data_IF_575614799037
#
_entry.id   IF_575614799037
#
_cell.length_a   1.000
_cell.length_b   1.000
_cell.length_c   1.000
_cell.angle_alpha   90.00
_cell.angle_beta   90.00
_cell.angle_gamma   90.00
#
_symmetry.space_group_name_H-M   'P 1'
#
loop_
_entity.id
_entity.type
_entity.pdbx_description
1 polymer ?
#
# COMPACT_ATOMS: atom_id res chain seq x y z
N UNK A 1 -3.38 -17.57 -16.20
CA UNK A 1 -4.15 -17.64 -15.12
C UNK A 1 -3.16 -16.47 -14.18
N UNK A 2 -4.10 -15.95 -13.36
CA UNK A 2 -3.26 -14.93 -12.35
C UNK A 2 -2.21 -15.53 -11.61
N UNK A 3 -1.44 -15.82 -10.83
CA UNK A 3 -0.91 -16.04 -10.13
C UNK A 3 -0.64 -15.17 -9.26
N UNK A 4 -2.04 -15.60 -7.91
CA UNK A 4 -1.90 -15.22 -6.56
C UNK A 4 -1.49 -15.66 -5.24
N UNK A 5 -0.38 -15.75 -4.81
CA UNK A 5 0.32 -15.72 -3.78
C UNK A 5 -0.06 -16.23 -2.42
N UNK A 6 -0.28 -17.94 -2.11
CA UNK A 6 -0.82 -17.88 -0.87
C UNK A 6 0.38 -17.59 0.28
N UNK A 7 -0.42 -18.01 1.54
CA UNK A 7 0.17 -18.04 2.79
C UNK A 7 1.36 -19.38 2.61
N UNK A 8 0.37 -20.40 2.21
CA UNK A 8 0.71 -21.58 1.96
C UNK A 8 1.39 -21.70 0.52
N UNK A 9 2.31 -23.16 0.19
CA UNK A 9 2.99 -23.33 -0.88
C UNK A 9 2.12 -23.55 -1.76
N UNK A 10 1.45 -23.35 -3.18
CA UNK A 10 0.79 -23.77 -3.96
C UNK A 10 1.43 -24.21 -5.59
N UNK A 11 1.19 -25.62 -5.90
CA UNK A 11 1.35 -26.07 -7.13
C UNK A 11 1.33 -25.05 -8.30
N UNK A 12 2.34 -25.56 -8.87
CA UNK A 12 2.64 -24.44 -10.54
C UNK A 12 2.08 -25.07 -11.71
N UNK A 13 2.01 -24.93 -12.58
CA UNK A 13 1.95 -26.00 -13.99
C UNK A 13 3.08 -25.32 -14.92
N UNK A 14 3.67 -26.43 -15.55
CA UNK A 14 4.59 -25.93 -16.21
C UNK A 14 4.41 -24.76 -17.38
N UNK A 15 2.98 -24.51 -17.77
CA UNK A 15 2.41 -23.77 -18.57
C UNK A 15 1.76 -22.34 -17.43
N UNK A 16 2.16 -22.16 -16.33
CA UNK A 16 2.41 -20.88 -15.65
C UNK A 16 4.00 -20.73 -15.13
N UNK A 17 4.76 -21.71 -15.40
CA UNK A 17 6.01 -21.17 -15.47
C UNK A 17 6.44 -20.55 -16.48
N UNK A 18 5.96 -21.26 -17.55
CA UNK A 18 6.64 -20.17 -19.20
C UNK A 18 6.14 -18.91 -19.60
N UNK A 19 4.68 -19.34 -18.54
CA UNK A 19 4.08 -17.96 -18.92
C UNK A 19 4.62 -16.63 -17.97
N UNK A 20 5.10 -16.84 -17.03
CA UNK A 20 5.95 -16.13 -15.86
C UNK A 20 7.27 -15.76 -15.75
N UNK A 21 7.93 -16.53 -16.61
CA UNK A 21 9.31 -16.54 -16.54
C UNK A 21 9.39 -15.74 -17.68
N UNK A 22 10.70 -14.59 -17.77
CA UNK A 22 11.55 -13.98 -18.98
C UNK A 22 11.91 -14.69 -19.77
N UNK A 23 11.89 -14.77 -21.27
CA UNK A 23 12.96 -15.61 -22.08
C UNK A 23 14.11 -15.70 -21.77
N UNK A 24 14.61 -14.40 -21.11
CA UNK A 24 15.67 -14.27 -20.66
C UNK A 24 16.05 -13.85 -19.47
N UNK A 25 16.62 -14.79 -18.66
CA UNK A 25 17.42 -14.34 -17.26
C UNK A 25 18.62 -14.23 -17.72
N UNK A 26 19.25 -12.91 -18.36
CA UNK A 26 20.20 -12.76 -18.46
C UNK A 26 20.75 -11.76 -17.87
N UNK A 27 21.91 -11.42 -17.10
CA UNK A 27 21.77 -10.19 -16.58
C UNK A 27 23.61 -9.72 -17.34
N UNK A 28 23.91 -8.59 -17.56
CA UNK A 28 25.35 -7.76 -18.15
C UNK A 28 25.41 -6.52 -17.49
N UNK A 29 27.32 -6.66 -17.29
CA UNK A 29 27.55 -5.41 -16.17
C UNK A 29 26.46 -5.41 -14.77
N UNK A 30 25.84 -5.93 -14.03
CA UNK A 30 24.76 -5.82 -12.98
C UNK A 30 23.33 -5.09 -13.55
N UNK A 31 23.18 -5.14 -14.91
CA UNK A 31 21.90 -4.53 -15.20
C UNK A 31 21.02 -5.54 -15.61
N UNK A 32 20.04 -5.88 -14.82
CA UNK A 32 18.77 -6.46 -14.94
C UNK A 32 18.22 -6.62 -16.58
N UNK A 33 17.73 -7.09 -17.46
CA UNK A 33 17.30 -6.90 -18.64
C UNK A 33 15.63 -7.68 -19.12
N UNK A 34 15.05 -7.73 -17.73
CA UNK A 34 13.36 -7.68 -17.90
C UNK A 34 13.24 -6.68 -16.96
N UNK A 35 11.51 -6.42 -17.39
CA UNK A 35 11.28 -5.17 -17.27
C UNK A 35 10.46 -5.01 -16.02
N UNK A 36 9.51 -4.36 -15.45
CA UNK A 36 9.25 -3.97 -13.82
C UNK A 36 7.76 -4.98 -14.33
N UNK A 37 6.95 -5.31 -15.41
CA UNK A 37 5.60 -6.34 -15.44
C UNK A 37 6.68 -7.76 -15.51
N UNK A 38 7.85 -8.19 -15.83
CA UNK A 38 8.36 -9.46 -15.89
C UNK A 38 8.37 -9.79 -14.54
N UNK A 39 9.45 -8.79 -13.53
CA UNK A 39 10.21 -8.68 -12.06
C UNK A 39 8.70 -9.36 -11.48
N UNK A 40 7.58 -8.47 -11.84
CA UNK A 40 6.79 -8.53 -11.13
C UNK A 40 5.87 -10.29 -10.98
N UNK A 41 6.13 -10.45 -12.50
CA UNK A 41 5.36 -12.10 -12.90
C UNK A 41 6.13 -13.11 -12.33
N UNK A 42 7.99 -12.75 -12.19
CA UNK A 42 8.45 -13.82 -11.61
C UNK A 42 8.23 -13.51 -10.09
N UNK A 43 8.27 -12.69 -9.48
CA UNK A 43 8.05 -12.53 -7.99
C UNK A 43 6.59 -13.24 -7.51
N UNK A 44 5.57 -12.83 -8.56
CA UNK A 44 4.83 -13.94 -8.10
C UNK A 44 4.92 -15.47 -7.99
N UNK A 45 5.24 -15.81 -9.44
CA UNK A 45 5.77 -17.22 -9.33
C UNK A 45 6.62 -17.67 -8.55
N UNK A 46 7.51 -17.15 -8.20
CA UNK A 46 8.34 -18.21 -7.16
C UNK A 46 7.60 -17.55 -5.42
N UNK A 47 6.89 -16.89 -5.22
CA UNK A 47 5.99 -16.61 -3.90
C UNK A 47 4.81 -17.87 -4.21
N UNK A 48 4.45 -17.74 -4.92
CA UNK A 48 3.15 -18.91 -5.41
C UNK A 48 3.63 -20.47 -4.82
N UNK A 49 5.16 -20.45 -5.35
CA UNK A 49 5.59 -22.14 -5.20
C UNK A 49 6.34 -22.31 -4.19
N UNK A 50 7.11 -21.07 -3.23
CA UNK A 50 7.33 -21.17 -1.75
C UNK A 50 6.45 -21.08 -0.71
N UNK A 51 4.77 -20.41 -1.17
CA UNK A 51 3.78 -19.49 0.03
C UNK A 51 5.09 -18.37 0.58
N UNK A 52 4.02 -17.55 0.92
CA UNK A 52 4.31 -16.19 1.72
C UNK A 52 5.29 -16.27 2.93
N UNK A 53 4.56 -17.36 3.64
CA UNK A 53 4.82 -17.83 5.32
C UNK A 53 6.44 -18.04 5.39
N UNK A 54 6.96 -18.78 4.30
CA UNK A 54 8.43 -19.81 4.09
C UNK A 54 9.54 -18.32 3.64
N UNK A 55 8.86 -17.80 2.36
CA UNK A 55 9.76 -16.64 2.17
C UNK A 55 9.63 -15.26 3.22
N UNK A 56 9.18 -15.20 4.01
CA UNK A 56 8.86 -13.89 5.52
C UNK A 56 10.27 -14.41 6.48
N UNK A 57 9.57 -15.93 6.70
CA UNK A 57 10.52 -16.17 8.15
C UNK A 57 11.93 -16.39 7.11
N UNK A 58 12.09 -16.83 6.57
CA UNK A 58 13.65 -17.02 5.51
C UNK A 58 14.61 -15.69 4.79
N UNK A 59 13.62 -14.56 5.54
CA UNK A 59 14.12 -13.28 5.29
C UNK A 59 15.14 -13.09 6.32
N UNK A 60 16.67 -12.16 5.62
CA UNK A 60 17.67 -11.49 7.04
C UNK A 60 16.52 -10.39 7.80
N UNK A 61 17.12 -10.45 9.00
CA UNK A 61 15.72 -9.97 10.40
C UNK A 61 16.43 -8.33 9.85
N UNK A 62 17.09 -7.68 8.99
CA UNK A 62 17.00 -6.16 8.60
C UNK A 62 16.00 -6.20 7.39
N UNK A 63 15.85 -6.92 6.67
CA UNK A 63 14.78 -7.33 5.26
C UNK A 63 13.64 -7.28 6.02
N UNK A 64 13.13 -8.26 7.45
CA UNK A 64 12.08 -8.31 7.91
C UNK A 64 11.10 -7.12 8.21
N UNK A 65 12.46 -6.20 9.22
CA UNK A 65 12.39 -4.87 9.30
C UNK A 65 11.82 -3.61 8.24
N UNK A 66 12.65 -3.78 7.00
CA UNK A 66 12.35 -2.59 6.18
C UNK A 66 11.01 -3.95 5.60
N UNK A 67 10.70 -4.24 5.20
CA UNK A 67 9.70 -5.17 4.83
C UNK A 67 8.61 -4.94 5.77
N UNK A 68 8.16 -4.98 7.24
CA UNK A 68 7.31 -4.74 8.16
C UNK A 68 7.17 -2.88 7.82
N UNK A 69 7.76 -1.93 7.91
CA UNK A 69 8.39 -0.28 7.82
C UNK A 69 7.24 0.50 6.45
N UNK A 70 7.56 -0.74 5.15
CA UNK A 70 6.64 -0.55 3.60
C UNK A 70 5.52 -1.25 3.93
N UNK A 71 5.24 -2.53 4.65
CA UNK A 71 3.79 -2.55 4.95
C UNK A 71 2.90 -1.79 5.56
N UNK A 72 3.32 -1.48 6.85
CA UNK A 72 2.72 -0.42 7.84
C UNK A 72 2.98 0.95 6.86
N UNK A 73 3.75 1.49 6.04
CA UNK A 73 3.23 2.87 5.22
C UNK A 73 1.78 2.37 4.05
N UNK A 74 1.81 1.44 3.45
CA UNK A 74 0.57 0.77 2.78
C UNK A 74 -0.05 0.85 3.56
N UNK A 75 -0.12 0.52 4.91
CA UNK A 75 -1.51 0.03 5.29
C UNK A 75 -1.78 1.52 5.97
N UNK A 76 -1.29 2.51 6.02
CA UNK A 76 -1.61 3.88 6.69
C UNK A 76 -2.41 4.56 5.67
N UNK A 77 -1.46 4.75 4.49
CA UNK A 77 -2.00 5.65 2.77
C UNK A 77 -3.48 4.91 3.46
N UNK A 78 -3.73 3.65 3.02
CA UNK A 78 -5.06 3.07 2.93
C UNK A 78 -5.88 3.69 4.20
N UNK A 79 -5.47 3.47 5.33
CA UNK A 79 -6.52 4.20 6.20
C UNK A 79 -6.90 5.53 6.13
N UNK A 80 -5.75 6.39 5.37
CA UNK A 80 -6.19 7.68 5.29
C UNK A 80 -7.14 8.06 4.03
N UNK A 81 -7.14 7.06 3.10
CA UNK A 81 -8.05 7.38 2.34
C UNK A 81 -9.73 7.13 2.65
N UNK A 82 -9.61 5.65 2.84
CA UNK A 82 -11.15 5.59 3.83
C UNK A 82 -11.38 6.51 4.55
N UNK A 83 -10.98 7.21 5.68
CA UNK A 83 -10.96 8.10 6.54
C UNK A 83 -11.44 9.40 6.05
N UNK A 84 -10.77 9.72 5.02
CA UNK A 84 -10.54 10.96 3.96
C UNK A 84 -12.59 10.73 3.26
N UNK A 85 -12.85 9.81 2.66
CA UNK A 85 -13.60 9.09 1.89
C UNK A 85 -15.01 9.54 3.17
N UNK A 86 -15.19 8.77 3.99
CA UNK A 86 -15.75 8.74 5.20
C UNK A 86 -16.19 9.91 5.92
N UNK A 87 -14.77 10.54 5.78
CA UNK A 87 -15.44 12.46 6.49
C UNK A 87 -16.08 13.32 5.24
N UNK A 88 -15.70 13.04 3.86
CA UNK A 88 -16.34 13.62 2.80
C UNK A 88 -17.70 13.38 2.54
N UNK A 89 -18.42 11.93 2.76
CA UNK A 89 -19.56 11.38 2.77
C UNK A 89 -20.29 11.86 3.73
N UNK A 90 -19.80 12.31 5.26
CA UNK A 90 -20.00 13.24 6.17
C UNK A 90 -20.63 14.43 5.94
N UNK A 91 -19.88 15.15 5.49
CA UNK A 91 -19.60 16.40 5.32
C UNK A 91 -20.03 17.25 4.02
N UNK A 92 -19.96 16.63 2.82
CA UNK A 92 -20.38 16.68 1.26
C UNK A 92 -21.86 16.10 1.70
N UNK A 93 -22.64 15.82 2.24
CA UNK A 93 -24.12 15.29 2.05
C UNK A 93 -24.93 16.57 2.59
N UNK A 94 -24.05 17.36 3.57
CA UNK A 94 -24.54 18.40 4.06
C UNK A 94 -24.52 19.66 3.37
N UNK A 95 -23.22 19.99 2.79
CA UNK A 95 -22.99 20.99 2.36
C UNK A 95 -22.48 21.08 0.95
N UNK A 96 -22.37 21.87 -0.27
CA UNK A 96 -21.91 21.87 -1.49
C UNK A 96 -20.29 22.38 -1.09
N UNK A 97 -19.27 21.29 -1.27
CA UNK A 97 -17.86 21.50 -0.69
C UNK A 97 -16.98 20.75 -1.89
N UNK A 98 -15.80 21.09 -1.80
CA UNK A 98 -14.33 20.28 -2.33
C UNK A 98 -14.00 20.03 -1.58
N UNK A 99 -13.19 18.93 -1.76
CA UNK A 99 -11.77 18.63 -0.66
C UNK A 99 -10.54 18.24 -1.53
N UNK A 100 -9.18 18.55 -0.36
CA UNK A 100 -8.01 17.87 -0.52
C UNK A 100 -7.62 17.24 0.90
N UNK A 101 -6.92 16.63 0.81
CA UNK A 101 -5.98 16.18 2.02
C UNK A 101 -4.18 16.12 1.78
N UNK A 102 -3.98 15.64 3.30
CA UNK A 102 -2.33 15.60 3.21
C UNK A 102 -2.48 15.11 4.61
N UNK A 103 -1.46 13.61 4.26
CA UNK A 103 -0.34 13.04 5.36
C UNK A 103 0.60 13.25 5.68
N UNK A 104 1.08 13.88 6.83
CA UNK A 104 1.87 14.37 7.27
C UNK A 104 2.90 13.11 7.98
N UNK A 105 3.61 12.30 6.70
CA UNK A 105 4.35 11.00 7.90
C UNK A 105 5.33 11.25 8.99
N UNK A 106 5.88 12.56 9.34
CA UNK A 106 6.47 13.02 10.34
C UNK A 106 5.69 13.00 11.38
N UNK A 107 4.89 13.49 11.25
CA UNK A 107 3.77 13.86 12.87
C UNK A 107 2.65 12.56 12.87
N UNK A 108 3.00 11.77 11.41
CA UNK A 108 2.01 10.72 11.59
C UNK A 108 0.82 11.64 11.76
N UNK A 109 0.74 12.51 10.88
CA UNK A 109 -1.01 12.99 10.84
C UNK A 109 -1.83 13.33 9.58
N UNK A 110 -2.98 13.37 9.80
CA UNK A 110 -3.92 13.44 8.25
C UNK A 110 -4.58 14.63 8.71
N UNK A 111 -4.52 15.52 7.76
CA UNK A 111 -5.03 16.92 7.31
C UNK A 111 -5.82 16.23 6.09
N UNK A 112 -7.34 17.02 6.52
CA UNK A 112 -8.49 16.99 5.45
C UNK A 112 -9.16 18.42 5.34
N UNK A 113 -8.81 19.01 4.15
CA UNK A 113 -9.26 20.18 3.87
C UNK A 113 -10.59 20.47 3.03
N UNK A 114 -11.93 21.22 3.44
CA UNK A 114 -12.87 21.18 2.60
C UNK A 114 -12.96 22.64 2.16
N UNK A 115 -13.27 22.86 1.11
CA UNK A 115 -13.46 24.22 0.42
C UNK A 115 -15.01 24.37 0.53
N UNK A 116 -15.92 25.00 1.25
CA UNK A 116 -17.42 25.26 1.19
C UNK A 116 -17.65 26.50 0.20
N UNK A 117 -18.45 26.14 -0.67
CA UNK A 117 -18.78 26.92 -2.07
C UNK A 117 -19.35 28.13 -1.49
N UNK A 118 -20.59 28.16 -0.38
CA UNK A 118 -21.58 29.04 -0.61
C UNK A 118 -21.03 29.89 0.69
N UNK A 119 -19.93 29.75 1.57
CA UNK A 119 -19.52 30.51 1.73
C UNK A 119 -17.91 31.18 1.60
N UNK A 120 -17.42 30.59 0.96
CA UNK A 120 -16.05 30.62 0.31
C UNK A 120 -15.05 30.32 1.74
N UNK A 121 -15.28 29.52 2.38
CA UNK A 121 -14.90 29.48 3.60
C UNK A 121 -13.73 27.89 3.60
N UNK A 122 -12.83 27.63 4.55
CA UNK A 122 -12.15 26.45 3.91
C UNK A 122 -11.62 26.46 5.96
N UNK A 123 -12.55 24.83 5.29
CA UNK A 123 -12.57 24.01 6.83
C UNK A 123 -11.62 22.86 6.59
N UNK A 124 -10.89 22.76 8.32
CA UNK A 124 -10.06 21.36 7.91
C UNK A 124 -9.89 20.66 9.19
N UNK A 125 -9.98 19.00 9.31
CA UNK A 125 -10.16 18.33 9.95
C UNK A 125 -8.95 17.59 10.32
N UNK A 126 -8.20 17.81 11.62
CA UNK A 126 -6.60 16.81 11.53
C UNK A 126 -7.12 15.49 12.44
N UNK A 127 -6.19 14.64 12.02
CA UNK A 127 -6.47 13.08 12.66
C UNK A 127 -4.57 12.94 12.73
N UNK A 128 -4.26 13.03 14.41
CA UNK A 128 -2.79 12.41 14.82
C UNK A 128 -3.28 10.92 15.32
N UNK A 129 -2.38 10.52 14.33
CA UNK A 129 -2.05 8.79 14.39
C UNK A 129 -1.02 8.43 15.66
N UNK A 130 -1.58 7.79 17.06
CA UNK A 130 -0.09 7.41 17.92
C UNK A 130 0.08 6.19 17.58
N UNK A 131 1.37 6.04 17.66
CA UNK A 131 2.14 4.42 17.39
C UNK A 131 1.83 3.95 18.36
N UNK A 132 1.50 4.01 19.96
CA UNK A 132 1.26 3.29 20.98
C UNK A 132 -0.15 2.75 20.83
N UNK A 133 -0.96 3.56 20.40
CA UNK A 133 -2.69 3.11 20.74
C UNK A 133 -3.08 4.32 19.36
N UNK A 134 -4.05 3.30 18.59
CA UNK A 134 -5.06 3.62 17.77
C UNK A 134 -6.35 4.40 18.16
N UNK A 135 -5.93 5.56 18.99
CA UNK A 135 -6.66 6.55 19.66
C UNK A 135 -6.93 8.15 18.88
N UNK A 136 -8.23 8.60 18.44
CA UNK A 136 -8.32 9.74 17.59
C UNK A 136 -8.65 10.66 18.43
N UNK A 137 -7.98 12.29 18.00
CA UNK A 137 -8.82 13.20 18.97
C UNK A 137 -9.36 14.22 17.69
N UNK A 138 -10.25 14.37 17.82
CA UNK A 138 -11.10 15.60 16.65
C UNK A 138 -10.99 16.84 17.85
N UNK A 139 -10.33 17.57 16.84
CA UNK A 139 -10.07 19.01 17.40
C UNK A 139 -11.08 20.14 16.27
N UNK A 140 -12.09 20.75 16.63
CA UNK A 140 -12.90 21.51 15.71
C UNK A 140 -12.21 23.07 15.80
#
# INVERSE_FOLDING_TARGET
MELIPRREPQKITYQQYEENTPEKTEMYQNDIFFDEAERIKMLNLLMTNVGMETMVKNLSRETQRELIDILEEVEMERKCVEMVEQEVLKFGRQIKTDHEYKFDKQNNTLYIFFRVFDTNSIWSIKYTFNKALLQHTVVL
#
